data_IF_845281035257
#
_entry.id   IF_845281035257
#
_cell.length_a   1.000
_cell.length_b   1.000
_cell.length_c   1.000
_cell.angle_alpha   90.00
_cell.angle_beta   90.00
_cell.angle_gamma   90.00
#
_symmetry.space_group_name_H-M   'P 1'
#
loop_
_entity.id
_entity.type
_entity.pdbx_description
1 polymer ?
#
# COMPACT_ATOMS: atom_id res chain seq x y z
N UNK A 1 -1.16 9.36 -17.00
CA UNK A 1 -1.66 10.39 -16.08
C UNK A 1 -1.03 9.47 -14.27
N UNK A 2 -1.12 8.46 -13.92
CA UNK A 2 -0.59 7.78 -12.88
C UNK A 2 0.52 7.56 -12.58
N UNK A 3 1.38 7.46 -13.49
CA UNK A 3 2.97 6.75 -13.68
C UNK A 3 3.54 8.86 -12.87
N UNK A 4 2.94 9.71 -13.25
CA UNK A 4 3.69 10.52 -13.25
C UNK A 4 2.90 10.85 -11.20
N UNK A 5 1.78 10.48 -10.75
CA UNK A 5 1.72 10.53 -9.34
C UNK A 5 2.47 9.63 -8.46
N UNK A 6 2.75 8.13 -8.94
CA UNK A 6 3.42 7.51 -8.65
C UNK A 6 5.14 7.96 -8.56
N UNK A 7 5.10 8.68 -9.62
CA UNK A 7 7.05 9.15 -9.46
C UNK A 7 7.19 10.23 -8.68
N UNK A 8 5.95 11.01 -8.36
CA UNK A 8 6.32 12.08 -7.34
C UNK A 8 5.78 11.70 -6.01
N UNK A 9 5.63 10.84 -5.54
CA UNK A 9 4.99 9.94 -4.49
C UNK A 9 6.36 10.21 -3.56
N UNK A 10 6.99 9.63 -3.34
CA UNK A 10 8.43 9.45 -2.68
C UNK A 10 8.71 11.14 -2.40
N UNK A 11 9.16 12.07 -3.16
CA UNK A 11 9.20 13.31 -3.60
C UNK A 11 8.10 14.31 -2.57
N UNK A 12 6.95 14.30 -2.48
CA UNK A 12 5.67 14.36 -2.13
C UNK A 12 5.52 14.10 -0.05
N UNK A 13 6.13 12.57 -0.11
CA UNK A 13 6.06 12.49 1.29
C UNK A 13 7.41 12.76 1.72
N UNK A 14 8.43 13.28 1.24
CA UNK A 14 9.58 13.64 2.13
C UNK A 14 8.89 14.82 2.58
N UNK A 15 8.40 15.86 1.41
CA UNK A 15 8.24 17.43 1.70
C UNK A 15 7.30 17.30 2.83
N UNK A 16 7.04 16.36 3.58
CA UNK A 16 5.68 16.17 4.72
C UNK A 16 4.53 16.93 4.40
N UNK A 17 3.87 17.33 3.11
CA UNK A 17 2.47 17.68 2.88
C UNK A 17 2.17 16.77 3.39
N UNK A 18 0.71 17.07 4.41
CA UNK A 18 0.09 16.34 5.08
C UNK A 18 -1.29 16.12 4.03
N UNK A 19 -1.48 16.72 3.01
CA UNK A 19 -2.54 17.08 2.58
C UNK A 19 -2.42 15.85 1.00
N UNK A 20 -1.12 15.61 0.50
CA UNK A 20 -0.48 15.07 -0.51
C UNK A 20 -1.59 13.95 -0.39
N UNK A 21 -1.62 12.62 0.54
CA UNK A 21 -2.11 11.63 0.61
C UNK A 21 -3.70 11.80 0.68
N UNK A 22 -4.59 12.65 0.93
CA UNK A 22 -5.91 13.16 0.90
C UNK A 22 -6.20 13.16 -0.79
N UNK A 23 -5.57 13.83 -0.63
CA UNK A 23 -5.27 14.84 -2.60
C UNK A 23 -5.25 13.46 -3.71
N UNK A 24 -4.28 12.61 -3.02
CA UNK A 24 -3.91 12.09 -3.93
C UNK A 24 -4.53 10.62 -4.10
N UNK A 25 -5.53 10.26 -2.63
CA UNK A 25 -6.56 9.48 -3.08
C UNK A 25 -7.69 9.73 -3.87
N UNK A 26 -8.68 11.24 -3.43
CA UNK A 26 -9.67 11.91 -4.20
C UNK A 26 -9.00 11.38 -5.78
N UNK A 27 -7.92 11.59 -6.23
CA UNK A 27 -7.55 11.76 -7.47
C UNK A 27 -7.61 10.72 -8.06
N UNK A 28 -7.15 9.30 -7.25
CA UNK A 28 -7.14 8.28 -8.33
C UNK A 28 -8.24 7.95 -8.69
N UNK A 29 -9.14 7.50 -7.35
CA UNK A 29 -10.61 6.67 -7.25
C UNK A 29 -11.38 7.47 -8.55
N UNK A 30 -11.27 8.29 -8.88
CA UNK A 30 -12.30 9.28 -10.03
C UNK A 30 -11.32 8.47 -11.68
N UNK A 31 -10.32 8.31 -11.54
CA UNK A 31 -9.80 7.66 -13.03
C UNK A 31 -8.93 6.04 -12.86
N UNK A 32 -8.92 5.81 -12.05
CA UNK A 32 -8.80 4.37 -11.78
C UNK A 32 -8.59 3.36 -10.67
N UNK A 33 -8.37 2.46 -10.39
CA UNK A 33 -8.64 0.66 -9.39
C UNK A 33 -7.75 1.27 -8.81
N UNK A 34 -8.07 0.48 -7.31
CA UNK A 34 -6.87 0.46 -6.16
C UNK A 34 -5.68 -0.41 -6.87
N UNK A 35 -6.09 -1.42 -7.24
CA UNK A 35 -5.41 -2.69 -8.00
C UNK A 35 -4.29 -1.83 -9.12
N UNK A 36 -4.99 -1.18 -9.69
CA UNK A 36 -3.79 -0.11 -11.06
C UNK A 36 -2.68 0.68 -10.19
N UNK A 37 -2.92 1.30 -8.86
CA UNK A 37 -2.25 2.13 -8.53
C UNK A 37 -1.17 1.28 -7.54
N UNK A 38 -1.58 0.32 -6.93
CA UNK A 38 -0.52 -0.53 -6.09
C UNK A 38 -0.26 -1.38 -7.29
N UNK A 39 -0.41 -2.09 -8.82
CA UNK A 39 0.28 -2.17 -9.57
C UNK A 39 1.59 -1.55 -10.37
N UNK A 40 1.41 0.22 -10.35
CA UNK A 40 2.54 1.04 -10.55
C UNK A 40 3.11 1.14 -10.08
N UNK A 41 2.97 1.12 -8.49
CA UNK A 41 3.53 1.34 -7.36
C UNK A 41 4.50 -0.13 -7.14
N UNK A 42 3.94 -0.94 -7.45
CA UNK A 42 5.21 -2.04 -6.48
C UNK A 42 5.83 -2.32 -8.25
N UNK A 43 5.86 -1.92 -9.54
CA UNK A 43 6.82 -1.93 -10.57
C UNK A 43 7.50 -0.64 -10.06
N UNK A 44 6.96 0.25 -9.69
CA UNK A 44 8.47 1.39 -9.22
C UNK A 44 9.03 1.27 -8.40
N UNK A 45 8.77 0.80 -6.80
CA UNK A 45 9.01 0.39 -5.98
C UNK A 45 9.14 -0.75 -5.59
N UNK A 46 9.14 -1.85 -6.41
CA UNK A 46 9.35 -3.51 -6.27
C UNK A 46 11.31 -3.88 -5.89
N UNK A 47 12.06 -3.07 -6.84
CA UNK A 47 13.33 -3.23 -6.62
C UNK A 47 14.04 -2.00 -5.87
N UNK A 48 14.59 -2.81 -4.88
CA UNK A 48 15.82 -2.17 -3.93
C UNK A 48 16.82 -2.76 -3.52
N UNK A 49 17.63 -1.75 -3.27
CA UNK A 49 19.31 -2.72 -3.25
C UNK A 49 19.78 -3.15 -2.01
N UNK A 50 20.04 -3.69 -1.84
CA UNK A 50 20.36 -4.64 -0.44
C UNK A 50 21.68 -3.69 -0.02
N UNK A 51 21.02 -3.20 1.63
CA UNK A 51 22.08 -2.40 2.44
C UNK A 51 22.45 -0.79 1.61
N UNK A 52 21.59 -0.36 1.48
CA UNK A 52 21.57 0.96 0.71
C UNK A 52 20.55 1.78 1.48
N UNK A 53 20.83 2.51 2.55
CA UNK A 53 20.47 3.51 3.21
C UNK A 53 19.25 4.10 2.51
N UNK A 54 19.35 4.93 1.07
CA UNK A 54 18.26 6.21 0.66
C UNK A 54 17.02 4.74 0.43
N UNK A 55 17.64 3.91 0.30
CA UNK A 55 16.64 2.78 -0.09
C UNK A 55 15.40 2.66 0.83
N UNK A 56 16.35 2.23 2.27
CA UNK A 56 15.51 1.98 3.57
C UNK A 56 14.65 2.85 3.94
N UNK A 57 15.06 4.52 3.61
CA UNK A 57 14.66 5.84 4.22
C UNK A 57 13.00 5.64 3.04
N UNK A 58 12.88 5.09 1.89
CA UNK A 58 12.07 5.10 0.82
C UNK A 58 11.08 4.04 1.23
N UNK A 59 11.65 2.88 1.44
CA UNK A 59 11.08 1.50 2.17
C UNK A 59 9.87 2.09 3.39
N UNK A 60 10.54 2.70 4.29
CA UNK A 60 9.60 3.69 5.52
C UNK A 60 8.55 4.53 5.20
N UNK A 61 8.84 5.22 4.31
CA UNK A 61 7.52 6.33 3.76
C UNK A 61 6.98 5.72 3.30
N UNK A 62 7.15 4.53 2.12
CA UNK A 62 5.90 3.87 1.56
C UNK A 62 5.52 2.96 2.47
N UNK A 63 6.40 2.32 3.89
CA UNK A 63 5.25 1.40 4.47
C UNK A 63 4.54 2.66 5.10
N UNK A 64 4.78 4.30 5.57
CA UNK A 64 3.62 5.17 6.52
C UNK A 64 2.70 4.90 5.58
N UNK A 65 2.95 5.77 3.99
CA UNK A 65 2.01 5.60 3.05
C UNK A 65 0.75 4.61 2.83
N UNK A 66 1.39 3.54 2.61
CA UNK A 66 0.92 2.19 2.43
C UNK A 66 -0.28 1.97 3.95
N UNK A 67 0.36 1.83 5.24
CA UNK A 67 -0.40 2.13 6.44
C UNK A 67 -1.60 3.15 6.65
N UNK A 68 -1.22 4.00 6.14
CA UNK A 68 -2.20 5.24 6.05
C UNK A 68 -3.74 5.27 5.48
N UNK A 69 -3.14 4.48 4.27
CA UNK A 69 -4.14 4.40 3.19
C UNK A 69 -4.94 3.43 3.69
N UNK A 70 -4.50 2.20 4.23
CA UNK A 70 -5.47 0.87 5.06
C UNK A 70 -5.92 1.65 5.95
N UNK A 71 -5.42 2.33 6.71
CA UNK A 71 -6.17 2.87 7.89
C UNK A 71 -7.37 3.66 7.43
N UNK A 72 -7.17 4.62 6.89
CA UNK A 72 -7.87 5.35 6.51
C UNK A 72 -9.24 5.06 5.43
N UNK A 73 -8.84 4.61 4.59
CA UNK A 73 -9.77 3.40 3.71
C UNK A 73 -10.01 2.39 3.53
N UNK A 74 -10.30 1.79 4.38
CA UNK A 74 -10.04 0.16 4.43
C UNK A 74 -11.16 -0.45 3.16
N UNK A 75 -11.70 0.64 2.57
CA UNK A 75 -12.96 0.01 1.55
C UNK A 75 -12.07 0.37 0.31
N UNK A 76 -10.96 0.56 0.29
CA UNK A 76 -9.78 0.68 -0.97
C UNK A 76 -9.50 -1.21 -0.96
N UNK A 77 -9.15 -1.53 -0.11
CA UNK A 77 -8.62 -3.13 -0.14
C UNK A 77 -9.56 -4.18 0.32
N UNK A 78 -10.10 -4.12 0.55
CA UNK A 78 -11.46 -5.32 1.38
C UNK A 78 -12.84 -4.77 1.17
N UNK A 79 -13.67 -4.29 0.32
CA UNK A 79 -15.12 -3.84 -0.16
C UNK A 79 -15.76 -4.68 -0.63
N UNK A 80 -14.96 -6.03 -1.24
CA UNK A 80 -15.95 -6.49 -1.82
C UNK A 80 -15.71 -8.30 -1.41
N UNK A 81 -15.30 -8.25 -0.54
CA UNK A 81 -14.71 -9.72 -0.18
C UNK A 81 -13.93 -10.59 -1.21
N UNK A 82 -13.36 -9.63 -1.46
CA UNK A 82 -12.36 -10.07 -2.65
C UNK A 82 -11.20 -9.64 -1.88
N UNK A 83 -10.36 -10.57 -1.14
CA UNK A 83 -9.14 -10.58 -0.39
C UNK A 83 -7.88 -10.20 -1.81
N UNK A 84 -7.96 -10.32 -2.77
CA UNK A 84 -7.02 -10.11 -3.89
C UNK A 84 -5.89 -8.94 -3.42
N UNK A 85 -6.76 -7.89 -3.15
CA UNK A 85 -6.07 -6.43 -3.29
C UNK A 85 -5.32 -6.95 -1.95
N UNK A 86 -5.60 -7.00 -1.08
CA UNK A 86 -4.81 -7.50 0.75
C UNK A 86 -3.56 -8.32 0.49
N UNK A 87 -4.18 -9.66 -0.13
CA UNK A 87 -2.85 -10.58 -0.48
C UNK A 87 -1.98 -9.98 -2.01
N UNK A 88 -2.40 -9.29 -2.90
CA UNK A 88 -1.57 -8.58 -3.51
C UNK A 88 -0.02 -7.93 -2.80
N UNK A 89 -1.10 -6.75 -2.06
CA UNK A 89 0.14 -5.57 -0.92
C UNK A 89 0.56 -6.68 0.16
N UNK A 90 0.31 -8.05 0.27
CA UNK A 90 0.92 -8.83 1.49
C UNK A 90 1.84 -9.46 0.74
N UNK A 91 2.07 -10.16 -0.29
CA UNK A 91 2.92 -10.41 -1.16
C UNK A 91 4.40 -9.47 -1.32
N UNK A 92 3.65 -8.03 -2.43
CA UNK A 92 4.86 -6.81 -2.01
C UNK A 92 5.70 -6.73 -0.52
N UNK A 93 4.87 -6.83 0.55
CA UNK A 93 5.29 -6.52 1.95
C UNK A 93 6.12 -7.57 1.85
N UNK A 94 6.07 -8.85 2.22
CA UNK A 94 7.27 -9.91 2.21
C UNK A 94 8.07 -9.83 1.62
N UNK A 95 8.67 -9.62 0.36
CA UNK A 95 9.59 -9.23 -0.43
C UNK A 95 10.34 -8.29 -0.18
N UNK A 96 9.76 -7.22 0.10
CA UNK A 96 10.46 -5.78 0.13
C UNK A 96 11.05 -5.53 1.50
N UNK A 97 9.94 -5.87 2.56
CA UNK A 97 10.09 -5.53 4.09
C UNK A 97 9.16 -6.08 4.50
N UNK A 98 9.26 -7.12 4.89
CA UNK A 98 8.77 -8.31 5.62
C UNK A 98 8.68 -8.44 7.28
N UNK A 99 9.82 -7.74 7.42
CA UNK A 99 9.68 -7.26 8.93
C UNK A 99 9.02 -5.83 9.51
N UNK A 100 7.99 -5.02 8.99
CA UNK A 100 7.60 -3.60 8.83
C UNK A 100 6.25 -4.04 10.23
N UNK A 101 6.26 -3.52 10.89
CA UNK A 101 4.98 -3.19 11.53
C UNK A 101 3.71 -3.62 10.33
N UNK A 102 3.73 -2.42 9.24
CA UNK A 102 2.67 -3.14 7.91
C UNK A 102 2.62 -4.22 7.93
N UNK A 103 3.46 -5.03 7.74
CA UNK A 103 3.42 -6.82 7.28
C UNK A 103 2.78 -7.40 8.39
N UNK A 104 3.06 -7.04 9.55
CA UNK A 104 2.34 -7.86 10.98
C UNK A 104 0.96 -7.34 10.68
N UNK A 105 0.68 -6.39 10.49
CA UNK A 105 -1.13 -5.76 10.27
C UNK A 105 -1.58 -5.83 9.12
N UNK A 106 -1.09 -6.24 7.73
CA UNK A 106 -1.65 -6.41 6.66
C UNK A 106 -2.27 -8.10 7.22
N UNK A 107 -1.11 -9.08 7.85
CA UNK A 107 -1.08 -10.11 8.18
C UNK A 107 -2.50 -10.21 9.43
N UNK A 108 -2.45 -9.85 10.23
CA UNK A 108 -3.31 -10.07 11.53
C UNK A 108 -4.54 -9.41 10.18
N UNK A 109 -4.99 -8.55 9.57
CA UNK A 109 -6.15 -8.53 9.11
C UNK A 109 -6.62 -9.78 7.83
N UNK A 110 -5.82 -9.78 6.96
CA UNK A 110 -6.37 -11.39 6.67
C UNK A 110 -6.28 -12.31 7.10
N UNK A 111 -5.66 -12.81 8.22
CA UNK A 111 -6.41 -13.87 9.27
C UNK A 111 -8.12 -13.31 9.50
N UNK A 112 -8.37 -12.08 10.01
CA UNK A 112 -9.38 -11.95 10.72
C UNK A 112 -10.74 -11.67 9.61
N UNK A 113 -10.08 -11.53 8.10
CA UNK A 113 -11.00 -11.61 7.61
C UNK A 113 -11.23 -13.38 7.21
N UNK A 114 -10.51 -13.47 6.65
CA UNK A 114 -10.62 -15.11 6.42
C UNK A 114 -11.66 -16.24 7.60
N UNK A 115 -11.18 -15.67 8.42
CA UNK A 115 -12.16 -16.38 10.23
C UNK A 115 -13.43 -15.75 9.83
N UNK A 116 -13.94 -15.43 9.96
CA UNK A 116 -14.76 -14.34 9.20
C UNK A 116 -15.64 -15.27 8.52
N UNK A 117 -15.08 -15.24 6.88
CA UNK A 117 -15.72 -16.39 6.41
C UNK A 117 -16.01 -17.42 6.10
N UNK A 118 -15.33 -17.80 7.28
CA UNK A 118 -15.48 -19.39 7.78
C UNK A 118 -16.48 -19.31 8.91
N UNK A 119 -17.12 -18.56 9.71
CA UNK A 119 -18.01 -18.40 10.50
C UNK A 119 -19.13 -18.06 10.19
N UNK A 120 -19.75 -17.68 8.29
CA UNK A 120 -20.86 -17.17 8.00
C UNK A 120 -21.49 -18.20 7.31
N UNK A 121 -20.90 -19.91 7.61
CA UNK A 121 -21.14 -21.08 7.15
C UNK A 121 -21.69 -22.23 7.78
#
# INVERSE_FOLDING_TARGET
>A
MLEKFVKNLVPSLQRGDPFFVPAFLYTYRKFSTTRQVLDLFFKRYGFFHDACEEDEQIKNLICYFLGMWLDKYPEDFWKSKDLAILNQLMAYLLVNMPFSELTVHVNCLLTQLEDLESTDT
#
